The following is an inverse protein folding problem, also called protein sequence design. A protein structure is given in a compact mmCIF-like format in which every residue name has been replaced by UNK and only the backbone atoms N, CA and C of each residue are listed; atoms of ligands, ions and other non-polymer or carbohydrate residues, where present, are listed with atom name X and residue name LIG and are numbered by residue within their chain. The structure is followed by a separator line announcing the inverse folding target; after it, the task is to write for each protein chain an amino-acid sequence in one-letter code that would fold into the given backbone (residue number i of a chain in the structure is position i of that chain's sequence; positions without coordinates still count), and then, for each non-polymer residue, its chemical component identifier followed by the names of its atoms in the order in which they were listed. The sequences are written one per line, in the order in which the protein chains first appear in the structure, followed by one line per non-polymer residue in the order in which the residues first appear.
data_IF_510295711980
#
_entry.id   IF_510295711980
#
_cell.length_a   1.000
_cell.length_b   1.000
_cell.length_c   1.000
_cell.angle_alpha   90.00
_cell.angle_beta   90.00
_cell.angle_gamma   90.00
#
_symmetry.space_group_name_H-M   'P 1'
#
loop_
_entity.id
_entity.type
_entity.pdbx_description
1 polymer ?
#
# COMPACT_ATOMS: atom_id res chain seq x y z
N UNK A 1 -13.22 3.78 5.30
CA UNK A 1 -12.48 5.05 4.39
C UNK A 1 -12.97 4.40 2.56
N UNK A 2 -13.61 5.56 1.76
CA UNK A 2 -13.90 5.12 0.55
C UNK A 2 -12.41 5.08 -0.70
N UNK A 3 -12.20 4.78 -1.19
CA UNK A 3 -11.38 5.01 -2.15
C UNK A 3 -12.06 3.99 -3.65
N UNK A 4 -11.01 5.35 -4.63
CA UNK A 4 -11.84 4.79 -5.79
C UNK A 4 -10.99 3.84 -6.32
N UNK A 5 -12.00 3.07 -7.15
CA UNK A 5 -11.40 1.63 -7.93
C UNK A 5 -11.08 0.37 -6.78
N UNK A 6 -11.66 0.30 -5.98
CA UNK A 6 -11.28 -0.35 -4.89
C UNK A 6 -11.26 -1.96 -4.95
N UNK A 7 -12.70 -2.09 -5.80
CA UNK A 7 -12.74 -3.50 -6.61
C UNK A 7 -11.39 -4.19 -7.60
N UNK A 8 -10.51 -3.26 -8.09
CA UNK A 8 -9.42 -3.00 -9.12
C UNK A 8 -8.21 -3.41 -7.72
N UNK A 9 -8.47 -2.94 -6.65
CA UNK A 9 -6.95 -3.58 -5.92
C UNK A 9 -7.33 -4.93 -5.62
N UNK A 10 -6.44 -5.51 -5.31
CA UNK A 10 -6.04 -7.11 -5.27
C UNK A 10 -4.82 -7.20 -5.01
N UNK A 11 -4.15 -7.61 -4.05
CA UNK A 11 -2.67 -8.25 -3.74
C UNK A 11 -3.01 -10.07 -3.46
N UNK A 12 -2.58 -11.06 -3.97
CA UNK A 12 -2.74 -12.71 -2.89
C UNK A 12 -2.04 -12.02 -2.06
N UNK A 13 -1.98 -13.11 -1.05
CA UNK A 13 -1.24 -12.79 0.28
C UNK A 13 -1.81 -13.90 1.63
N UNK A 14 -1.17 -14.41 1.94
CA UNK A 14 -0.96 -15.20 3.52
C UNK A 14 -1.66 -14.19 4.61
N UNK A 15 -2.48 -14.16 4.93
CA UNK A 15 -2.70 -13.58 6.39
C UNK A 15 -1.91 -14.00 7.53
N UNK A 16 -0.68 -13.85 8.34
CA UNK A 16 0.08 -14.23 8.91
C UNK A 16 -0.42 -14.70 9.97
N UNK A 17 -0.71 -13.19 10.83
CA UNK A 17 -1.33 -13.39 12.34
C UNK A 17 -1.67 -11.80 12.67
N UNK A 18 -2.90 -11.74 13.12
CA UNK A 18 -3.29 -10.51 13.91
C UNK A 18 -2.21 -10.24 15.90
N UNK A 19 -2.08 -8.91 15.29
CA UNK A 19 -1.11 -8.41 16.84
C UNK A 19 -1.85 -7.29 17.24
N UNK A 20 -2.35 -8.05 18.63
CA UNK A 20 -3.33 -6.85 19.66
C UNK A 20 -2.26 -5.41 19.76
N UNK A 21 -3.23 -4.26 19.54
CA UNK A 21 -2.40 -3.15 20.32
C UNK A 21 -2.24 -3.08 21.77
N UNK A 22 -0.95 -2.76 21.52
CA UNK A 22 -0.40 -2.74 23.66
C UNK A 22 -1.11 -1.58 24.13
N UNK A 23 -1.34 -1.64 24.97
CA UNK A 23 -2.12 -1.24 25.95
C UNK A 23 -1.21 0.23 26.62
N UNK A 24 -1.79 1.79 26.21
CA UNK A 24 -1.24 2.84 26.63
C UNK A 24 -1.55 3.18 28.25
N UNK A 25 -0.50 4.09 29.03
CA UNK A 25 -0.51 4.59 30.56
C UNK A 25 -1.57 5.12 30.91
N UNK A 26 -2.63 5.57 29.63
CA UNK A 26 -4.02 6.46 29.64
C UNK A 26 -4.63 5.37 29.42
N UNK A 27 -4.92 4.17 29.40
CA UNK A 27 -6.23 3.26 29.29
C UNK A 27 -6.40 3.09 27.69
N UNK A 28 -5.66 3.65 26.76
CA UNK A 28 -6.27 3.21 25.73
C UNK A 28 -5.51 2.30 24.60
N UNK A 29 -5.95 1.40 24.08
CA UNK A 29 -4.89 0.62 23.29
C UNK A 29 -4.33 1.25 21.80
N UNK A 30 -3.17 0.75 21.23
CA UNK A 30 -2.94 1.35 20.26
C UNK A 30 -3.61 0.53 18.99
N UNK A 31 -3.66 0.78 17.89
CA UNK A 31 -3.79 0.11 17.21
C UNK A 31 -3.52 -1.46 16.75
N UNK A 32 -4.16 -2.40 16.32
CA UNK A 32 -3.76 -3.78 16.29
C UNK A 32 -3.08 -3.61 14.76
N UNK A 33 -1.82 -4.32 14.58
CA UNK A 33 -1.07 -4.57 13.32
C UNK A 33 -1.30 -5.96 13.07
N UNK A 34 -1.86 -5.95 11.90
CA UNK A 34 -2.65 -7.26 11.14
C UNK A 34 -0.91 -7.33 10.41
N UNK A 35 -0.51 -8.90 9.96
CA UNK A 35 0.82 -9.49 9.13
C UNK A 35 0.06 -9.95 8.55
N UNK A 36 0.70 -9.56 7.30
CA UNK A 36 0.28 -9.85 5.91
C UNK A 36 1.84 -10.85 5.12
N UNK A 37 2.06 -12.21 5.12
CA UNK A 37 3.28 -12.36 4.04
C UNK A 37 2.94 -12.86 2.56
N UNK A 38 3.77 -11.79 1.77
CA UNK A 38 3.66 -11.95 0.37
C UNK A 38 4.50 -13.36 -0.68
N UNK A 39 4.04 -13.56 -1.47
CA UNK A 39 4.52 -14.96 -2.41
C UNK A 39 6.34 -14.70 -2.16
N UNK A 40 6.88 -13.43 -2.69
CA UNK A 40 8.24 -13.59 -1.67
C UNK A 40 8.36 -14.01 -0.22
N UNK A 41 7.71 -14.17 0.73
CA UNK A 41 8.22 -14.13 1.89
C UNK A 41 7.92 -13.38 2.85
N UNK A 42 7.95 -11.77 1.84
CA UNK A 42 8.02 -10.60 3.23
C UNK A 42 7.14 -10.89 4.09
N UNK A 43 7.00 -10.27 5.12
CA UNK A 43 5.93 -10.13 6.39
C UNK A 43 6.37 -8.94 6.18
N UNK A 44 4.45 -8.13 5.96
CA UNK A 44 4.11 -6.69 5.85
C UNK A 44 3.35 -6.58 6.61
N UNK A 45 3.61 -5.42 7.42
CA UNK A 45 2.73 -4.72 8.47
C UNK A 45 1.39 -3.85 7.99
N UNK A 46 0.14 -4.02 8.20
CA UNK A 46 -0.75 -3.14 7.97
C UNK A 46 -1.96 -3.01 8.86
N UNK A 47 -2.07 -1.38 8.64
CA UNK A 47 -3.35 -1.00 9.80
C UNK A 47 -4.43 -1.34 9.11
N UNK A 48 -5.59 -1.60 9.78
CA UNK A 48 -6.98 -1.82 9.81
C UNK A 48 -7.63 -1.22 10.52
N UNK A 49 -7.84 0.34 10.36
CA UNK A 49 -8.56 1.50 11.23
C UNK A 49 -9.70 1.20 11.43
N UNK A 50 -10.51 0.43 10.49
CA UNK A 50 -12.08 0.24 10.19
C UNK A 50 -12.45 -1.02 10.50
N UNK A 51 -11.63 -2.07 11.03
CA UNK A 51 -12.08 -3.17 11.01
C UNK A 51 -12.63 -3.81 10.36
N UNK A 52 -11.76 -4.30 8.88
CA UNK A 52 -12.87 -4.61 7.37
C UNK A 52 -12.01 -6.26 7.88
N UNK A 53 -11.40 -6.33 8.61
CA UNK A 53 -11.17 -7.90 8.66
C UNK A 53 -10.80 -8.65 9.82
N UNK A 54 -11.65 -9.55 9.80
CA UNK A 54 -11.43 -10.41 10.78
C UNK A 54 -10.50 -11.51 11.27
N UNK A 55 -10.08 -11.24 12.23
CA UNK A 55 -8.94 -11.71 13.49
C UNK A 55 -8.77 -13.21 13.08
N UNK A 56 -9.85 -13.78 13.32
CA UNK A 56 -10.12 -15.11 13.13
C UNK A 56 -9.53 -16.04 11.85
N UNK A 57 -9.44 -15.04 10.58
CA UNK A 57 -9.22 -15.12 9.51
C UNK A 57 -7.74 -15.68 9.21
N UNK A 58 -6.95 -14.72 10.53
CA UNK A 58 -5.50 -15.60 10.59
C UNK A 58 -4.83 -17.21 9.95
N UNK A 59 -3.97 -16.90 9.68
CA UNK A 59 -3.91 -18.29 8.82
C UNK A 59 -4.40 -18.22 7.44
N UNK A 60 -5.09 -17.75 7.12
CA UNK A 60 -4.98 -18.14 5.73
C UNK A 60 -5.06 -17.53 4.41
N UNK A 61 -4.75 -17.68 3.59
CA UNK A 61 -4.03 -17.55 2.61
C UNK A 61 -5.70 -16.73 1.71
N UNK A 62 -5.32 -15.63 0.96
CA UNK A 62 -6.39 -14.99 0.08
C UNK A 62 -5.78 -13.82 -0.47
N UNK A 63 -7.32 -12.36 -0.72
CA UNK A 63 -6.94 -11.74 -1.43
C UNK A 63 -6.88 -10.32 -0.58
N UNK A 64 -5.56 -9.22 -0.01
CA UNK A 64 -5.78 -8.14 0.68
C UNK A 64 -5.92 -7.15 -0.54
N UNK A 65 -6.93 -5.93 0.05
CA UNK A 65 -7.04 -4.63 -0.87
C UNK A 65 -6.02 -3.55 0.23
N UNK A 66 -4.64 -3.54 -0.10
CA UNK A 66 -3.74 -2.63 0.18
C UNK A 66 -3.60 -0.99 -0.17
N UNK A 67 -3.94 -0.28 0.56
CA UNK A 67 -4.25 0.92 0.22
C UNK A 67 -2.74 1.50 0.57
N UNK A 68 -1.56 2.24 0.02
CA UNK A 68 -0.66 2.70 0.29
C UNK A 68 -0.86 4.66 0.60
N UNK A 69 -0.59 5.03 1.63
CA UNK A 69 -1.37 6.22 2.10
C UNK A 69 0.20 7.64 2.58
N UNK A 70 0.51 8.19 2.58
CA UNK A 70 1.13 9.53 3.09
C UNK A 70 2.68 8.97 2.27
N UNK A 71 2.44 8.92 1.28
CA UNK A 71 3.59 7.98 0.37
C UNK A 71 4.36 9.04 -0.01
N UNK A 72 5.37 8.93 -0.31
CA UNK A 72 6.83 9.59 -1.30
C UNK A 72 5.79 8.58 -2.83
N UNK A 73 6.22 9.87 -3.91
CA UNK A 73 6.28 9.11 -5.05
C UNK A 73 7.66 9.40 -5.96
N UNK A 74 7.97 8.59 -6.83
CA UNK A 74 9.32 9.13 -7.15
C UNK A 74 9.03 8.31 -9.02
N UNK A 75 9.11 8.76 -9.85
CA UNK A 75 9.41 8.02 -11.49
C UNK A 75 10.48 7.21 -11.62
N UNK A 76 10.41 5.91 -11.59
CA UNK A 76 11.40 4.93 -12.25
C UNK A 76 12.61 5.40 -13.56
N UNK A 77 13.27 5.71 -13.46
CA UNK A 77 14.05 6.38 -14.97
C UNK A 77 14.23 4.72 -15.56
N UNK A 78 14.06 5.36 -16.92
CA UNK A 78 14.22 4.21 -18.28
C UNK A 78 15.45 3.08 -18.11
N UNK A 79 15.23 1.89 -18.09
CA UNK A 79 15.91 0.98 -17.62
C UNK A 79 16.45 0.39 -16.46
N UNK A 80 15.64 1.21 -15.19
CA UNK A 80 15.91 0.70 -14.00
C UNK A 80 14.16 -0.02 -13.46
N UNK A 81 13.36 0.27 -14.63
CA UNK A 81 12.37 0.09 -14.37
C UNK A 81 12.04 -1.72 -13.68
N UNK A 82 11.29 -1.77 -12.52
CA UNK A 82 10.94 -2.86 -11.91
C UNK A 82 9.16 -3.13 -11.27
N UNK A 83 8.96 -3.67 -11.11
CA UNK A 83 7.54 -4.65 -10.10
C UNK A 83 8.46 -5.00 -8.71
N UNK A 84 7.46 -4.61 -7.36
CA UNK A 84 7.53 -5.84 -6.41
C UNK A 84 7.74 -4.93 -5.14
N UNK A 85 7.61 -5.47 -4.09
CA UNK A 85 7.48 -5.06 -2.63
C UNK A 85 8.57 -5.27 -1.87
N UNK A 86 9.65 -4.57 -1.46
CA UNK A 86 11.02 -4.65 -0.63
C UNK A 86 10.71 -4.20 0.55
N UNK A 87 11.49 -4.83 1.25
CA UNK A 87 11.47 -4.60 2.90
C UNK A 87 12.12 -2.94 3.12
N UNK A 88 12.26 -1.98 3.86
CA UNK A 88 12.83 -0.43 4.39
C UNK A 88 14.72 -1.39 4.80
N UNK A 89 14.40 -2.72 5.29
CA UNK A 89 15.42 -3.40 6.20
C UNK A 89 15.54 -4.75 5.61
N UNK A 90 16.64 -5.36 5.18
CA UNK A 90 16.55 -7.05 4.85
C UNK A 90 17.08 -8.02 6.14
N UNK A 91 16.17 -7.28 7.38
CA UNK A 91 16.21 -8.24 8.42
C UNK A 91 15.38 -9.45 8.03
N UNK A 92 15.65 -10.85 7.99
CA UNK A 92 15.19 -12.14 8.28
C UNK A 92 13.72 -12.13 9.62
N UNK A 93 12.86 -12.19 9.29
CA UNK A 93 11.41 -12.76 10.10
C UNK A 93 11.12 -11.02 10.60
N UNK A 94 11.70 -10.12 9.73
CA UNK A 94 11.23 -8.79 9.88
C UNK A 94 9.80 -8.58 9.55
N UNK A 95 9.20 -7.77 10.36
CA UNK A 95 7.47 -7.34 9.70
C UNK A 95 7.96 -5.77 9.51
N UNK A 96 8.05 -5.86 7.82
CA UNK A 96 8.19 -4.19 7.31
C UNK A 96 6.85 -3.48 7.28
N UNK A 97 6.78 -2.48 8.23
CA UNK A 97 5.69 -1.46 8.01
C UNK A 97 5.61 -0.26 7.28
N UNK A 98 6.85 0.28 6.36
CA UNK A 98 6.96 0.89 5.50
C UNK A 98 7.83 0.92 3.89
N UNK A 99 7.55 -0.51 3.62
CA UNK A 99 7.83 -1.25 2.74
C UNK A 99 8.11 -0.64 0.97
N UNK A 100 8.78 -0.52 0.32
CA UNK A 100 8.93 -0.13 -1.38
C UNK A 100 8.12 -0.97 -2.15
N UNK A 101 7.16 0.13 -2.58
CA UNK A 101 6.69 -0.57 -3.60
C UNK A 101 7.42 -0.05 -5.38
N UNK A 102 6.93 -0.87 -6.16
CA UNK A 102 7.59 -0.59 -7.28
C UNK A 102 6.55 -1.01 -8.59
N UNK A 103 6.03 -0.08 -9.57
CA UNK A 103 5.00 -1.02 -10.39
C UNK A 103 4.68 -0.20 -11.52
N UNK A 104 4.12 -0.15 -12.14
CA UNK A 104 3.69 0.69 -13.19
C UNK A 104 2.11 1.00 -12.92
N UNK A 105 1.84 2.57 -13.14
CA UNK A 105 0.59 3.00 -13.16
C UNK A 105 -0.57 2.17 -14.34
N UNK A 106 -1.52 1.56 -13.59
CA UNK A 106 -2.66 1.16 -14.16
C UNK A 106 -3.67 1.88 -14.07
N UNK A 107 -4.02 2.72 -13.47
CA UNK A 107 -4.99 4.11 -13.34
C UNK A 107 -4.69 5.17 -12.20
N UNK A 108 -5.57 6.24 -13.01
CA UNK A 108 -4.92 7.58 -12.15
C UNK A 108 -6.22 8.47 -11.91
N UNK A 109 -7.20 7.80 -10.92
CA UNK A 109 -8.42 8.49 -11.15
C UNK A 109 -8.54 9.70 -10.26
N UNK A 110 -7.28 10.15 -9.31
CA UNK A 110 -7.32 11.49 -9.27
C UNK A 110 -5.80 12.07 -9.46
N UNK A 111 -5.66 13.58 -10.28
CA UNK A 111 -4.31 13.60 -10.21
C UNK A 111 -4.44 15.72 -9.76
N UNK A 112 -4.51 15.96 -8.66
CA UNK A 112 -4.70 17.59 -8.53
C UNK A 112 -3.63 18.41 -7.52
N UNK A 113 -3.17 18.77 -8.93
CA UNK A 113 -2.04 19.41 -8.69
C UNK A 113 -2.49 21.63 -8.51
N UNK A 114 -2.47 21.44 -6.89
CA UNK A 114 -2.30 23.20 -6.97
C UNK A 114 -1.36 23.96 -6.69
N UNK A 115 -1.23 25.09 -7.35
CA UNK A 115 0.13 26.23 -7.06
C UNK A 115 -1.16 27.48 -7.22
N UNK A 116 -1.37 27.98 -5.65
CA UNK A 116 -2.09 28.53 -5.12
C UNK A 116 -0.93 29.55 -4.56
N UNK A 117 -1.24 30.59 -4.12
CA UNK A 117 -0.09 31.73 -3.33
C UNK A 117 1.00 31.65 -2.37
N UNK A 118 0.85 30.22 -1.64
CA UNK A 118 2.22 29.66 -1.25
C UNK A 118 3.14 29.15 -1.59
N UNK A 119 4.79 29.44 -1.03
CA UNK A 119 5.58 29.11 -1.61
C UNK A 119 6.23 27.39 -2.12
N UNK A 120 4.91 27.21 -2.23
CA UNK A 120 5.09 25.60 -2.56
C UNK A 120 3.91 24.92 -3.24
N UNK A 121 4.41 24.16 -4.48
CA UNK A 121 2.94 23.08 -4.41
C UNK A 121 2.71 22.11 -3.88
N UNK A 122 1.35 21.83 -4.32
CA UNK A 122 0.26 20.77 -3.35
C UNK A 122 -0.01 19.75 -4.22
N UNK A 123 0.26 18.47 -4.13
CA UNK A 123 -0.65 17.29 -4.79
C UNK A 123 -1.57 16.43 -4.06
N UNK A 124 -2.76 16.44 -4.53
CA UNK A 124 -3.51 15.34 -3.98
C UNK A 124 -3.53 14.38 -5.02
N UNK A 125 -3.44 13.02 -5.04
CA UNK A 125 -3.49 11.72 -6.45
C UNK A 125 -3.68 10.44 -5.57
N UNK A 126 -4.49 9.95 -6.58
CA UNK A 126 -5.03 9.00 -6.08
C UNK A 126 -4.49 7.73 -7.47
N UNK A 127 -3.86 6.78 -7.08
CA UNK A 127 -3.69 5.97 -8.64
C UNK A 127 -3.70 4.28 -8.11
N UNK A 128 -4.04 3.67 -8.81
CA UNK A 128 -4.03 2.04 -9.08
C UNK A 128 -1.85 1.58 -9.80
N UNK A 129 -1.61 0.95 -8.70
CA UNK A 129 0.26 0.81 -9.06
C UNK A 129 0.36 -1.44 -9.27
N UNK A 130 0.24 -1.67 -10.57
CA UNK A 130 0.97 -2.98 -10.50
C UNK A 130 2.21 -3.10 -10.29
N UNK A 131 2.17 -4.26 -9.41
CA UNK A 131 3.26 -4.58 -8.29
C UNK A 131 3.92 -5.91 -8.87
N UNK A 132 3.41 -6.47 -9.74
CA UNK A 132 3.53 -7.38 -10.54
C UNK A 132 2.85 -8.86 -10.05
N UNK A 133 2.72 -9.44 -8.56
CA UNK A 133 1.58 -10.72 -8.56
C UNK A 133 0.07 -10.04 -8.11
N UNK A 134 0.02 -8.76 -8.45
CA UNK A 134 -1.37 -8.18 -7.67
C UNK A 134 -0.93 -6.65 -8.13
N UNK A 135 -2.30 -5.32 -7.64
CA UNK A 135 -2.53 -4.19 -7.75
C UNK A 135 -2.84 -3.74 -6.40
N UNK A 136 -2.02 -2.79 -6.22
CA UNK A 136 -2.26 -1.91 -4.89
C UNK A 136 -2.56 -0.66 -4.81
N UNK A 137 -3.65 -0.20 -4.21
CA UNK A 137 -3.40 1.28 -4.20
C UNK A 137 -2.96 2.24 -3.53
N UNK A 138 -2.97 3.57 -4.08
CA UNK A 138 -1.94 4.89 -3.74
C UNK A 138 -2.82 5.73 -3.46
N UNK A 139 -2.89 6.71 -2.76
CA UNK A 139 -3.53 7.77 -2.03
C UNK A 139 -3.01 8.27 -1.21
N UNK A 140 -2.46 9.80 -1.81
CA UNK A 140 -1.06 10.43 -1.08
C UNK A 140 -1.25 12.09 -1.46
N UNK A 141 -1.03 12.82 -0.10
CA UNK A 141 -1.01 14.29 -0.58
C UNK A 141 0.67 15.00 -0.20
N UNK A 142 0.75 15.17 -1.47
CA UNK A 142 2.40 16.10 -1.09
C UNK A 142 2.64 17.63 -1.49
N UNK A 143 3.31 17.87 -0.24
CA UNK A 143 3.61 19.24 -0.71
C UNK A 143 5.13 18.98 -0.86
N UNK A 144 6.14 20.16 -1.69
CA UNK A 144 6.82 20.50 -2.26
C UNK A 144 7.61 21.56 -2.87
N UNK A 145 8.44 22.72 -2.80
CA UNK A 145 8.98 23.78 -3.31
C UNK A 145 8.35 23.84 -5.20
N UNK A 146 8.84 22.49 -5.52
CA UNK A 146 8.57 21.67 -7.27
C UNK A 146 8.36 20.49 -7.06
N UNK A 147 6.93 20.07 -6.73
CA UNK A 147 6.80 18.35 -6.72
C UNK A 147 7.10 18.15 -8.62
N UNK A 148 7.69 18.13 -10.00
CA UNK A 148 7.57 17.72 -10.77
C UNK A 148 8.66 17.29 -10.65
N UNK A 149 9.73 18.40 -10.10
CA UNK A 149 11.32 17.70 -10.05
C UNK A 149 11.11 17.05 -8.71
N UNK A 150 10.52 16.65 -7.88
CA UNK A 150 10.64 15.86 -6.58
C UNK A 150 9.87 14.33 -7.32
N UNK A 151 8.59 14.35 -8.27
CA UNK A 151 8.58 12.95 -8.86
C UNK A 151 9.16 12.77 -9.76
N UNK A 152 9.57 13.57 -10.33
CA UNK A 152 10.53 13.50 -11.79
C UNK A 152 9.95 13.33 -12.93
N UNK A 153 8.23 14.08 -13.07
CA UNK A 153 7.36 14.46 -13.92
C UNK A 153 5.99 15.29 -13.28
N UNK A 154 5.99 16.47 -14.32
CA UNK A 154 4.81 17.73 -14.15
C UNK A 154 3.65 16.95 -14.12
N UNK A 155 3.39 15.22 -14.84
CA UNK A 155 1.96 14.70 -14.63
C UNK A 155 2.32 13.28 -14.58
N UNK A 156 1.89 12.75 -13.88
CA UNK A 156 1.64 11.44 -13.61
C UNK A 156 0.93 10.47 -14.98
N UNK A 157 0.72 9.31 -15.62
CA UNK A 157 -0.10 8.90 -16.60
C UNK A 157 -0.38 7.61 -16.46
N UNK A 158 -1.36 6.50 -16.87
CA UNK A 158 -1.31 5.46 -16.71
C UNK A 158 -0.32 4.52 -17.87
N UNK A 159 0.93 4.24 -17.53
CA UNK A 159 1.85 3.29 -17.88
C UNK A 159 3.23 3.51 -17.97
N UNK A 160 3.27 5.12 -16.68
CA UNK A 160 4.51 5.30 -15.69
C UNK A 160 4.62 4.07 -14.95
N UNK A 161 6.22 4.19 -14.65
CA UNK A 161 6.82 3.31 -13.73
C UNK A 161 7.04 4.17 -12.44
N UNK A 162 6.75 4.19 -11.16
CA UNK A 162 6.41 4.30 -9.98
C UNK A 162 7.29 3.61 -9.10
N UNK A 163 8.06 4.67 -8.52
CA UNK A 163 8.39 3.79 -6.94
C UNK A 163 7.88 4.67 -5.74
N UNK A 164 6.91 4.28 -4.98
CA UNK A 164 6.19 4.36 -4.06
C UNK A 164 7.35 4.15 -2.71
N UNK A 165 7.40 5.09 -1.84
CA UNK A 165 8.10 4.87 -0.26
C UNK A 165 7.46 5.38 0.77
N UNK A 166 8.18 5.18 1.89
CA UNK A 166 7.48 6.03 3.64
C UNK A 166 6.24 6.17 3.63
N UNK A 167 5.12 4.72 3.26
CA UNK A 167 4.01 4.67 3.26
C UNK A 167 3.37 3.78 4.19
N UNK A 168 2.95 4.76 5.06
CA UNK A 168 1.44 4.01 5.96
C UNK A 168 0.39 2.72 4.98
N UNK A 169 0.30 2.02 5.78
CA UNK A 169 -0.33 0.71 4.82
C UNK A 169 -1.48 0.75 5.32
N UNK A 170 -2.77 0.91 4.74
CA UNK A 170 -4.07 0.37 5.31
C UNK A 170 -4.66 -0.80 4.61
N UNK A 171 -5.36 -1.70 5.22
CA UNK A 171 -6.45 -2.22 4.38
C UNK A 171 -7.51 -2.02 4.40
N UNK A 172 -8.10 -2.44 3.43
CA UNK A 172 -9.47 -1.83 3.27
C UNK A 172 -10.69 -3.05 3.02
N UNK A 173 -9.74 -4.67 3.07
CA UNK A 173 -10.35 -5.59 2.78
C UNK A 173 -9.54 -6.88 2.63
N UNK A 174 -10.32 -7.90 3.23
CA UNK A 174 -9.56 -9.53 2.95
C UNK A 174 -10.46 -10.88 2.31
N UNK A 175 -10.26 -10.84 1.41
CA UNK A 175 -11.03 -11.97 1.10
C UNK A 175 -10.45 -13.23 1.05
N UNK A 176 -10.86 -14.17 1.96
CA UNK A 176 -9.97 -15.62 2.27
C UNK A 176 -10.26 -16.55 0.37
N UNK A 177 -9.38 -17.02 0.51
CA UNK A 177 -9.57 -18.62 -0.92
C UNK A 177 -10.43 -19.10 -0.12
N UNK A 178 -11.58 -19.38 -0.63
CA UNK A 178 -12.77 -20.63 -0.38
C UNK A 178 -12.13 -21.80 -0.59
N UNK A 179 -11.32 -22.56 0.31
CA UNK A 179 -10.92 -24.05 0.48
C UNK A 179 -12.07 -24.66 0.26
N UNK A 180 -12.82 -25.22 -1.19
CA UNK A 180 -13.79 -26.43 -1.50
C UNK A 180 -12.44 -27.15 -1.24
N UNK A 181 -12.93 -28.00 0.44
CA UNK A 181 -12.59 -29.31 0.88
C UNK A 181 -14.00 -30.42 0.66
N UNK A 182 -13.00 -31.17 -1.13
CA UNK A 182 -14.11 -31.94 -1.47
C UNK A 182 -14.45 -33.33 -0.12
N UNK A 183 -15.71 -33.26 0.00
CA UNK A 183 -16.30 -34.38 0.93
C UNK A 183 -15.54 -35.94 0.55
N UNK A 184 -14.74 -36.10 0.92
CA UNK A 184 -14.09 -37.69 1.24
C UNK A 184 -15.58 -38.17 1.69
#
# INVERSE_FOLDING_TARGET
MRFPLIEQVGLPVHFERYVPGALHPDGRRYLPQLVFRLATGLLMGVVDRHHYVDPEQAGQAGTAQFVYLLSKLALQPPGTQRRGIMAEAQTPGHVSTAPRAYGQIVALPSWELRRDALPYDTLYTELLLDVGDGVVGVRTSLTADNLAAQIGAAQLAVGDWLAVSRSRIDILGFSPQVVNRARS
#
